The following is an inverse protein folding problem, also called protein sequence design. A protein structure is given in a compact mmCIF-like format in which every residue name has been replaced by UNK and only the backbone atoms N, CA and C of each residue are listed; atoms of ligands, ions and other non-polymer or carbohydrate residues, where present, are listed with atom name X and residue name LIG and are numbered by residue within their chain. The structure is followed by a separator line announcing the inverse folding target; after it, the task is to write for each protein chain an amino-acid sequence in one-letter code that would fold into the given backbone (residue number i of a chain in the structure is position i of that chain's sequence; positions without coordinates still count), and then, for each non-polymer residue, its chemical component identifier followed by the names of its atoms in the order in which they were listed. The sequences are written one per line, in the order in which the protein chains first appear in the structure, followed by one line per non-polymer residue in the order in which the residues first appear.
data_IF_470832565962
#
_entry.id   IF_470832565962
#
_cell.length_a   1.000
_cell.length_b   1.000
_cell.length_c   1.000
_cell.angle_alpha   90.00
_cell.angle_beta   90.00
_cell.angle_gamma   90.00
#
_symmetry.space_group_name_H-M   'P 1'
#
loop_
_entity.id
_entity.type
_entity.pdbx_description
1 polymer ?
#
# COMPACT_ATOMS: atom_id res chain seq x y z
N UNK A 1 33.06 3.57 -64.86
CA UNK A 1 32.80 4.97 -63.70
C UNK A 1 31.64 4.76 -63.08
N UNK A 2 31.79 4.80 -62.09
CA UNK A 2 30.61 4.75 -60.93
C UNK A 2 29.15 5.15 -61.34
N UNK A 3 27.96 3.88 -60.75
CA UNK A 3 26.90 3.88 -60.43
C UNK A 3 26.74 3.07 -59.46
N UNK A 4 27.23 3.83 -58.05
CA UNK A 4 26.47 3.28 -56.60
C UNK A 4 25.43 3.59 -56.31
N UNK A 5 24.34 2.34 -56.69
CA UNK A 5 22.73 2.46 -56.44
C UNK A 5 23.28 2.57 -54.60
N UNK A 6 22.53 3.58 -54.14
CA UNK A 6 22.80 3.20 -52.50
C UNK A 6 21.16 2.68 -52.11
N UNK A 7 20.64 1.83 -51.78
CA UNK A 7 19.72 0.99 -51.46
C UNK A 7 19.64 1.61 -50.24
N UNK A 8 18.55 2.88 -49.83
CA UNK A 8 18.34 3.15 -48.60
C UNK A 8 17.66 1.75 -48.11
N UNK A 9 17.91 1.24 -47.08
CA UNK A 9 16.96 0.10 -45.97
C UNK A 9 16.73 1.04 -45.16
N UNK A 10 15.42 1.30 -45.67
CA UNK A 10 14.02 1.60 -44.33
C UNK A 10 14.06 0.87 -43.56
N UNK A 11 14.93 1.26 -42.30
CA UNK A 11 14.67 0.31 -40.63
C UNK A 11 13.60 0.31 -40.79
N UNK A 12 12.20 -0.66 -41.16
CA UNK A 12 11.15 -0.36 -40.45
C UNK A 12 11.18 -0.46 -39.15
N UNK A 13 12.12 0.01 -38.43
CA UNK A 13 11.75 -0.25 -36.38
C UNK A 13 9.80 0.16 -36.08
N UNK A 14 9.21 -0.98 -35.96
CA UNK A 14 8.34 -0.80 -35.35
C UNK A 14 8.59 -0.04 -34.30
N UNK A 15 8.18 1.02 -34.80
CA UNK A 15 7.36 2.30 -33.89
C UNK A 15 6.11 1.69 -33.18
N UNK A 16 6.25 0.66 -32.20
CA UNK A 16 5.57 0.17 -31.63
C UNK A 16 5.72 0.40 -30.38
N UNK A 17 6.43 2.02 -29.63
CA UNK A 17 6.17 2.64 -28.54
C UNK A 17 4.94 2.17 -28.12
N UNK A 18 4.08 1.03 -27.49
CA UNK A 18 3.30 0.90 -27.22
C UNK A 18 2.77 2.06 -25.52
N UNK A 19 1.94 3.06 -26.10
CA UNK A 19 2.14 3.57 -24.64
C UNK A 19 1.26 3.23 -23.43
N UNK A 20 2.15 2.64 -22.66
CA UNK A 20 1.89 1.57 -21.71
C UNK A 20 0.74 2.57 -20.52
N UNK A 21 -0.53 1.68 -20.95
CA UNK A 21 -1.39 3.14 -20.05
C UNK A 21 -0.93 2.71 -18.84
N UNK A 22 -1.11 3.89 -18.65
CA UNK A 22 -0.69 4.64 -16.63
C UNK A 22 -2.00 4.00 -16.06
N UNK A 23 -1.55 3.30 -15.31
CA UNK A 23 -2.31 2.66 -13.92
C UNK A 23 -2.90 3.83 -13.19
N UNK A 24 -3.77 4.44 -13.39
CA UNK A 24 -4.21 5.51 -12.40
C UNK A 24 -5.10 5.12 -11.08
N UNK A 25 -5.25 3.77 -10.93
CA UNK A 25 -5.74 3.55 -9.42
C UNK A 25 -5.30 2.11 -9.56
N UNK A 26 -5.38 1.37 -8.16
CA UNK A 26 -5.43 0.43 -7.66
C UNK A 26 -6.43 -0.30 -7.92
N UNK A 27 -6.41 -1.76 -8.39
CA UNK A 27 -7.89 -2.48 -9.03
C UNK A 27 -8.39 -2.86 -7.50
N UNK A 28 -9.92 -2.62 -7.57
CA UNK A 28 -10.75 -2.74 -6.37
C UNK A 28 -10.84 -3.98 -5.90
N UNK A 29 -10.77 -5.34 -6.78
CA UNK A 29 -10.56 -6.64 -6.31
C UNK A 29 -9.69 -7.14 -5.39
N UNK A 30 -8.41 -5.91 -4.96
CA UNK A 30 -7.15 -5.96 -3.49
C UNK A 30 -7.99 -5.15 -2.71
N UNK A 31 -8.82 -4.18 -2.95
CA UNK A 31 -9.14 -4.00 -1.43
C UNK A 31 -9.84 -4.78 -0.95
N UNK A 32 -10.43 -5.97 -1.35
CA UNK A 32 -11.22 -7.42 -0.41
C UNK A 32 -10.21 -8.00 0.01
N UNK A 33 -9.22 -8.51 -0.90
CA UNK A 33 -8.20 -9.27 -0.33
C UNK A 33 -7.72 -8.47 0.83
N UNK A 34 -6.79 -7.02 1.06
CA UNK A 34 -6.64 -6.61 2.13
C UNK A 34 -7.50 -6.53 4.01
N UNK A 35 -8.98 -6.58 3.11
CA UNK A 35 -10.03 -6.68 4.45
C UNK A 35 -9.55 -7.88 5.35
N UNK A 36 -10.06 -9.13 4.09
CA UNK A 36 -9.40 -10.39 4.21
C UNK A 36 -8.08 -10.90 5.13
N UNK A 37 -7.28 -10.27 4.17
CA UNK A 37 -6.07 -10.20 5.13
C UNK A 37 -5.36 -9.33 6.77
N UNK A 38 -6.31 -8.58 6.92
CA UNK A 38 -5.97 -7.40 7.82
C UNK A 38 -7.14 -7.51 9.27
N UNK A 39 -8.58 -7.41 8.88
CA UNK A 39 -9.59 -7.93 9.60
C UNK A 39 -9.22 -8.48 10.67
N UNK A 40 -8.46 -9.71 10.40
CA UNK A 40 -8.79 -10.61 11.98
C UNK A 40 -7.54 -9.76 12.99
N UNK A 41 -6.53 -9.24 12.68
CA UNK A 41 -6.06 -8.57 13.27
C UNK A 41 -6.15 -7.25 13.81
N UNK A 42 -7.02 -6.10 12.82
CA UNK A 42 -7.30 -5.03 12.97
C UNK A 42 -8.61 -5.20 13.60
N UNK A 43 -9.63 -5.57 13.82
CA UNK A 43 -11.03 -5.76 14.16
C UNK A 43 -11.02 -6.60 15.40
N UNK A 44 -10.29 -7.45 15.88
CA UNK A 44 -10.67 -7.99 16.94
C UNK A 44 -10.91 -7.29 18.46
N UNK A 45 -11.75 -7.93 19.45
CA UNK A 45 -12.01 -6.80 20.62
C UNK A 45 -10.88 -6.39 21.27
N UNK A 46 -11.33 -5.02 21.69
CA UNK A 46 -10.03 -4.42 21.89
C UNK A 46 -9.16 -4.94 22.96
N UNK A 47 -9.97 -5.68 24.43
CA UNK A 47 -9.52 -6.36 25.05
C UNK A 47 -7.75 -7.71 24.51
N UNK A 48 -8.22 -8.05 23.17
CA UNK A 48 -7.18 -8.89 22.49
C UNK A 48 -6.24 -8.18 22.05
N UNK A 49 -5.99 -6.77 21.88
CA UNK A 49 -5.06 -5.71 21.32
C UNK A 49 -5.41 -4.93 19.61
N UNK A 50 -6.31 -5.53 18.96
CA UNK A 50 -7.05 -4.85 17.62
C UNK A 50 -6.80 -3.52 17.65
N UNK A 51 -6.52 -3.22 16.23
CA UNK A 51 -6.58 -1.54 15.97
C UNK A 51 -5.04 -1.60 15.62
N UNK A 52 -4.44 -0.20 15.51
CA UNK A 52 -2.77 -0.03 14.98
C UNK A 52 -2.14 -0.70 15.44
N UNK A 53 -2.35 -1.52 16.53
CA UNK A 53 -1.26 -2.79 17.22
C UNK A 53 -1.14 -3.80 16.57
N UNK A 54 -2.24 -4.53 16.88
CA UNK A 54 -2.75 -5.93 16.21
C UNK A 54 -2.42 -5.86 14.82
N UNK A 55 -2.59 -4.49 13.34
CA UNK A 55 -2.34 -4.90 12.08
C UNK A 55 -1.03 -4.44 11.82
N UNK A 56 -0.01 -4.19 12.97
CA UNK A 56 1.70 -3.92 12.28
C UNK A 56 1.98 -4.98 12.40
N UNK A 57 1.66 -6.09 12.84
CA UNK A 57 2.66 -7.61 12.95
C UNK A 57 2.13 -7.98 11.22
N UNK A 58 0.66 -8.02 11.32
CA UNK A 58 0.48 -8.62 9.56
C UNK A 58 0.91 -8.02 8.25
N UNK A 59 1.04 -6.47 8.75
CA UNK A 59 1.36 -5.57 7.50
C UNK A 59 3.32 -5.97 7.73
N UNK A 60 3.78 -6.43 9.02
CA UNK A 60 5.65 -6.83 8.53
C UNK A 60 5.62 -8.15 8.25
N UNK A 61 4.60 -9.35 8.53
CA UNK A 61 4.45 -10.45 7.79
C UNK A 61 4.16 -10.60 6.16
N UNK A 62 3.30 -8.94 5.67
CA UNK A 62 2.87 -8.85 4.56
C UNK A 62 4.38 -8.66 3.68
N UNK A 63 4.83 -7.83 4.33
CA UNK A 63 6.28 -7.81 3.07
C UNK A 63 7.44 -8.46 2.99
N UNK A 64 6.80 -9.44 4.32
CA UNK A 64 7.90 -10.68 4.32
C UNK A 64 7.88 -11.85 3.45
N UNK A 65 6.59 -11.81 2.95
CA UNK A 65 5.87 -13.27 2.58
C UNK A 65 5.52 -13.00 0.85
N UNK A 66 5.40 -11.31 0.68
CA UNK A 66 5.03 -11.07 -0.76
C UNK A 66 6.39 -10.64 -1.68
N UNK A 67 6.28 -11.21 -2.82
CA UNK A 67 7.66 -10.41 -3.32
C UNK A 67 7.35 -9.72 -4.07
N UNK A 68 8.22 -8.44 -3.80
CA UNK A 68 7.88 -6.95 -4.54
C UNK A 68 6.91 -7.08 -6.04
N UNK A 69 7.56 -7.83 -6.85
CA UNK A 69 6.31 -7.66 -7.46
C UNK A 69 5.21 -8.43 -7.68
N UNK A 70 4.54 -8.80 -6.66
CA UNK A 70 3.54 -9.48 -6.78
C UNK A 70 2.19 -8.41 -6.15
N UNK A 71 1.43 -8.39 -6.77
CA UNK A 71 0.14 -6.91 -6.61
C UNK A 71 -0.28 -7.37 -5.17
N UNK A 72 -0.09 -7.82 -4.37
CA UNK A 72 -0.16 -8.02 -3.22
C UNK A 72 0.57 -6.89 -2.57
N UNK A 73 1.70 -6.88 -3.46
CA UNK A 73 2.37 -5.54 -2.41
C UNK A 73 1.98 -4.21 -2.43
N UNK A 74 0.81 -3.78 -3.37
CA UNK A 74 0.16 -2.53 -3.19
C UNK A 74 -0.79 -2.47 -2.23
N UNK A 75 -1.52 -3.90 -1.31
CA UNK A 75 -2.36 -4.06 -0.64
C UNK A 75 -1.32 -3.72 0.72
N UNK A 76 -0.06 -4.45 0.93
CA UNK A 76 1.18 -3.98 1.90
C UNK A 76 1.19 -2.71 2.26
N UNK A 77 1.53 -1.86 0.92
CA UNK A 77 1.77 -0.01 0.84
C UNK A 77 0.12 0.53 1.57
N UNK A 78 -0.70 0.19 0.72
CA UNK A 78 -1.93 1.04 1.00
C UNK A 78 -2.08 0.98 2.51
N UNK A 79 -2.25 -0.41 2.96
CA UNK A 79 -2.62 -0.86 4.34
C UNK A 79 -1.64 0.14 5.79
N UNK A 80 -0.36 -0.13 5.64
CA UNK A 80 0.46 0.13 5.65
C UNK A 80 0.71 2.04 5.60
N UNK A 81 0.28 2.92 4.96
CA UNK A 81 -0.41 4.17 3.97
C UNK A 81 -1.15 4.76 5.59
N UNK A 82 -2.52 3.43 5.23
CA UNK A 82 -3.64 3.72 6.21
C UNK A 82 -2.90 3.70 7.88
N UNK A 83 -2.45 3.14 8.02
CA UNK A 83 -1.78 2.84 9.50
C UNK A 83 -1.28 4.01 9.97
N UNK A 84 -0.16 4.22 9.13
CA UNK A 84 0.35 5.34 9.52
C UNK A 84 0.01 6.86 9.49
N UNK A 85 -1.14 6.80 8.64
CA UNK A 85 -1.90 8.09 8.70
C UNK A 85 -2.77 8.09 9.81
N UNK A 86 -3.25 6.81 10.70
CA UNK A 86 -4.09 7.01 12.01
C UNK A 86 -2.72 7.60 12.95
N UNK A 87 -1.56 6.71 12.68
CA UNK A 87 -0.82 7.07 13.92
C UNK A 87 0.01 8.35 13.75
N UNK A 88 -0.24 9.23 12.59
CA UNK A 88 0.16 10.70 12.40
C UNK A 88 -0.78 11.43 13.48
N UNK A 89 -2.10 10.94 13.04
CA UNK A 89 -3.50 11.91 13.82
C UNK A 89 -3.45 11.72 15.24
N UNK A 90 -3.14 10.67 15.99
CA UNK A 90 -2.94 10.27 17.08
C UNK A 90 -1.77 11.08 17.82
N UNK A 91 -0.62 10.95 17.14
CA UNK A 91 0.45 11.72 17.76
C UNK A 91 0.22 13.06 17.71
N UNK A 92 -0.24 13.63 16.47
CA UNK A 92 -0.66 15.17 16.71
C UNK A 92 -1.60 15.31 17.43
N UNK A 93 -2.37 14.50 18.05
CA UNK A 93 -3.53 14.71 19.06
C UNK A 93 -3.25 14.59 21.03
N UNK A 94 -2.28 13.90 20.65
CA UNK A 94 -1.14 13.43 22.04
C UNK A 94 -0.45 14.85 22.19
N UNK A 95 0.26 15.31 20.87
CA UNK A 95 1.26 16.80 21.31
C UNK A 95 0.31 17.58 21.82
N UNK A 96 -0.97 17.83 21.24
CA UNK A 96 -1.94 18.86 21.03
C UNK A 96 -2.24 19.06 22.79
N UNK A 97 -1.95 17.47 23.57
CA UNK A 97 -2.70 17.73 24.95
C UNK A 97 -1.74 16.98 25.98
N UNK A 98 -0.35 17.42 25.41
CA UNK A 98 0.72 17.47 26.64
C UNK A 98 0.91 16.06 26.78
N UNK A 99 0.50 14.77 25.96
CA UNK A 99 0.65 13.42 26.23
C UNK A 99 1.36 12.57 25.41
N UNK A 100 2.18 11.15 26.05
CA UNK A 100 3.46 10.46 25.60
C UNK A 100 2.51 10.29 23.95
N UNK A 101 3.70 10.63 23.58
CA UNK A 101 3.82 9.55 21.88
C UNK A 101 2.89 8.56 21.89
N UNK A 102 2.04 8.10 21.07
CA UNK A 102 1.31 6.94 21.24
C UNK A 102 2.28 5.82 20.05
N UNK A 103 2.50 4.59 20.52
CA UNK A 103 3.38 3.73 19.70
C UNK A 103 4.71 3.73 19.92
N UNK A 104 5.32 4.83 20.91
CA UNK A 104 6.58 5.09 20.39
C UNK A 104 7.86 4.14 20.44
N UNK A 105 7.23 2.48 21.38
CA UNK A 105 7.66 1.58 21.20
C UNK A 105 8.25 0.66 19.70
N UNK A 106 7.32 1.02 19.04
CA UNK A 106 6.90 -0.21 17.84
C UNK A 106 8.04 0.52 16.88
N UNK A 107 8.94 0.66 16.58
CA UNK A 107 10.01 1.29 15.21
C UNK A 107 9.38 1.21 14.37
N UNK A 108 8.62 0.34 13.43
CA UNK A 108 8.10 0.14 13.14
C UNK A 108 7.13 1.04 12.47
N UNK A 109 6.40 1.88 13.37
CA UNK A 109 5.53 2.92 12.86
C UNK A 109 6.24 4.49 13.18
N UNK A 110 7.40 4.73 13.20
CA UNK A 110 8.45 5.76 12.82
C UNK A 110 8.21 6.13 11.61
N UNK A 111 7.89 7.46 11.41
CA UNK A 111 7.67 7.51 10.15
C UNK A 111 8.91 8.19 9.02
N UNK A 112 10.21 8.02 9.53
CA UNK A 112 11.41 7.66 9.00
C UNK A 112 11.74 6.17 8.15
N UNK A 113 10.57 5.33 8.99
CA UNK A 113 11.03 3.75 8.77
C UNK A 113 9.86 3.70 7.68
N UNK A 114 8.70 4.10 7.69
CA UNK A 114 7.50 4.09 6.92
C UNK A 114 8.48 4.51 5.30
N UNK A 115 8.66 5.47 5.41
CA UNK A 115 9.38 6.41 4.07
C UNK A 115 10.31 5.70 3.69
N UNK A 116 11.18 5.41 3.91
CA UNK A 116 12.56 4.03 3.72
C UNK A 116 11.47 2.94 3.40
N UNK A 117 11.07 1.97 3.97
CA UNK A 117 9.95 1.12 3.24
C UNK A 117 9.09 1.09 1.79
N UNK A 118 8.63 2.47 2.21
CA UNK A 118 7.64 2.72 1.29
C UNK A 118 8.66 3.32 -0.26
N UNK A 119 9.65 4.03 -0.09
CA UNK A 119 10.87 4.53 -1.00
C UNK A 119 11.38 3.35 -1.86
N UNK A 120 12.15 2.38 -0.55
CA UNK A 120 12.54 0.94 -1.35
C UNK A 120 11.88 -0.02 -2.28
N UNK A 121 10.65 0.16 -1.76
CA UNK A 121 9.26 -0.79 -2.70
C UNK A 121 9.07 -0.01 -3.88
N UNK A 122 9.03 1.12 -3.82
CA UNK A 122 8.35 2.16 -4.97
C UNK A 122 8.76 2.59 -5.93
N UNK A 123 10.50 2.06 -5.53
CA UNK A 123 11.61 2.83 -6.14
C UNK A 123 12.39 1.57 -7.16
N UNK A 124 12.37 0.65 -6.63
CA UNK A 124 13.06 -0.81 -6.96
C UNK A 124 12.02 -1.36 -7.87
N UNK A 125 11.05 -1.70 -7.52
CA UNK A 125 9.59 -2.34 -8.58
C UNK A 125 9.18 -2.01 -9.83
N UNK A 126 9.78 -2.60 -11.22
CA UNK A 126 9.12 -1.83 -12.66
C UNK A 126 7.50 -1.28 -12.32
N UNK A 127 6.71 -2.22 -11.79
CA UNK A 127 5.24 -2.43 -11.16
C UNK A 127 4.74 -0.33 -11.13
N UNK A 128 5.44 0.19 -10.35
CA UNK A 128 5.78 1.57 -10.14
C UNK A 128 5.83 2.95 -11.21
N UNK A 129 6.48 2.14 -12.12
CA UNK A 129 7.39 3.11 -13.22
C UNK A 129 5.80 3.78 -14.09
N UNK A 130 5.12 3.10 -14.10
CA UNK A 130 3.70 3.00 -14.54
C UNK A 130 2.69 3.81 -13.81
N UNK A 131 3.00 4.15 -12.67
CA UNK A 131 2.36 4.92 -12.22
C UNK A 131 2.68 5.94 -11.75
N UNK A 132 1.94 6.88 -12.14
CA UNK A 132 2.03 8.47 -12.69
C UNK A 132 1.91 9.36 -11.57
N UNK A 133 0.92 8.88 -10.14
CA UNK A 133 1.16 9.27 -8.97
C UNK A 133 0.86 8.28 -7.74
N UNK A 134 1.65 8.42 -6.91
CA UNK A 134 1.14 7.29 -6.37
C UNK A 134 0.66 7.61 -5.31
N UNK A 135 0.43 8.76 -4.49
CA UNK A 135 -1.31 9.14 -3.83
C UNK A 135 -2.66 8.84 -4.31
N UNK A 136 -2.50 9.02 -5.95
CA UNK A 136 -3.99 9.19 -6.84
C UNK A 136 -4.36 7.54 -7.02
N UNK A 137 -3.02 6.83 -6.94
CA UNK A 137 -3.51 5.57 -6.80
C UNK A 137 -3.62 4.52 -6.03
N UNK A 138 -3.45 4.91 -4.55
CA UNK A 138 -4.17 4.39 -3.12
C UNK A 138 -5.48 5.30 -2.80
N UNK A 139 -5.21 6.65 -3.29
CA UNK A 139 -6.50 7.27 -2.11
C UNK A 139 -7.91 6.19 -2.20
N UNK A 140 -8.14 6.45 -3.70
CA UNK A 140 -9.57 5.72 -3.59
C UNK A 140 -9.67 4.11 -3.08
N UNK A 141 -8.27 3.42 -3.34
CA UNK A 141 -8.67 2.19 -2.56
C UNK A 141 -8.35 2.56 -1.27
N UNK A 142 -7.61 2.98 -0.79
CA UNK A 142 -8.13 3.52 0.49
C UNK A 142 -8.77 3.61 1.50
N UNK A 143 -9.59 4.91 1.07
CA UNK A 143 -10.63 5.25 1.14
C UNK A 143 -12.00 3.68 1.46
N UNK A 144 -11.78 3.24 0.15
CA UNK A 144 -12.57 1.83 0.07
C UNK A 144 -12.36 0.75 1.24
N UNK A 145 -11.22 0.26 1.11
CA UNK A 145 -10.73 -0.21 2.51
C UNK A 145 -11.08 0.05 3.82
N UNK A 146 -10.98 1.61 4.51
CA UNK A 146 -11.11 2.43 5.36
C UNK A 146 -13.04 1.75 5.57
N UNK A 147 -14.03 1.83 4.28
CA UNK A 147 -15.05 1.47 4.82
C UNK A 147 -15.64 0.38 4.86
N UNK A 148 -14.83 -0.82 4.10
CA UNK A 148 -15.24 -2.00 4.32
C UNK A 148 -14.93 -2.79 5.28
N UNK A 149 -13.41 -2.01 5.85
CA UNK A 149 -12.66 -2.57 7.07
C UNK A 149 -13.61 -2.24 8.29
N UNK A 150 -14.06 -1.46 8.28
CA UNK A 150 -15.36 -0.54 9.01
C UNK A 150 -16.37 -1.71 9.50
N UNK A 151 -17.24 -2.36 8.42
CA UNK A 151 -18.11 -2.79 8.37
C UNK A 151 -18.08 -4.19 8.82
N UNK A 152 -16.70 -4.44 8.39
CA UNK A 152 -16.37 -5.62 8.44
C UNK A 152 -15.74 -6.08 10.31
N UNK A 153 -15.29 -5.02 10.67
CA UNK A 153 -15.34 -4.71 12.60
C UNK A 153 -16.77 -5.28 12.98
N UNK A 154 -17.59 -4.56 12.47
CA UNK A 154 -19.04 -4.97 13.42
C UNK A 154 -19.81 -6.24 13.48
N UNK A 155 -18.77 -7.01 12.17
CA UNK A 155 -19.28 -8.41 11.93
C UNK A 155 -18.99 -9.16 13.63
N UNK A 156 -20.60 -10.24 13.88
CA UNK A 156 -20.56 -10.78 15.19
C UNK A 156 -18.68 -12.15 15.37
N UNK A 157 -18.60 -12.00 14.38
CA UNK A 157 -17.41 -12.80 14.25
C UNK A 157 -16.12 -12.40 15.30
N UNK A 158 -16.17 -10.90 15.34
CA UNK A 158 -15.57 -9.72 15.85
C UNK A 158 -15.61 -9.22 16.88
N UNK A 159 -16.83 -8.92 17.37
CA UNK A 159 -17.58 -8.12 18.36
C UNK A 159 -18.41 -8.70 19.58
N UNK A 160 -18.50 -10.37 19.17
CA UNK A 160 -18.27 -10.99 20.49
C UNK A 160 -17.68 -10.62 21.73
N UNK A 161 -17.69 -10.83 22.47
CA UNK A 161 -17.07 -10.23 24.03
C UNK A 161 -16.97 -11.88 24.22
N UNK A 162 -15.67 -12.49 24.84
CA UNK A 162 -15.30 -13.40 25.37
C UNK A 162 -15.75 -13.65 26.70
#
# INVERSE_FOLDING_TARGET
MKKTLLTLTIFLLPLTAQAKDTQKYMPPELVDQAVTLFAPDYCPPNSQGGGVRGIVKSIAECYQQVPIENPIMDVCLMVDGYTMSIVNTERKDSRAHGESRPYKEIPFLERDAFTERFVKITSTSPRYEHVGNLYIYFDKATNLFVEQIAKECQNPKYSAKP
#
